data_IF_465677492860
#
_entry.id   IF_465677492860
#
_cell.length_a   1.000
_cell.length_b   1.000
_cell.length_c   1.000
_cell.angle_alpha   90.00
_cell.angle_beta   90.00
_cell.angle_gamma   90.00
#
_symmetry.space_group_name_H-M   'P 1'
#
loop_
_entity.id
_entity.type
_entity.pdbx_description
1 polymer ?
#
# COMPACT_ATOMS: atom_id res chain seq x y z
N UNK A 1 47.33 -52.81 -58.67
CA UNK A 1 47.43 -53.69 -57.50
C UNK A 1 47.67 -52.02 -56.85
N UNK A 2 46.85 -51.62 -56.04
CA UNK A 2 47.60 -50.34 -55.03
C UNK A 2 48.88 -50.70 -54.32
N UNK A 3 49.44 -49.79 -53.90
CA UNK A 3 50.46 -49.67 -52.78
C UNK A 3 50.19 -49.62 -51.90
N UNK A 4 50.38 -50.81 -50.57
CA UNK A 4 50.09 -50.64 -49.04
C UNK A 4 50.38 -49.42 -48.67
N UNK A 5 50.83 -48.34 -49.35
CA UNK A 5 51.18 -46.99 -48.72
C UNK A 5 49.95 -45.89 -49.45
N UNK A 6 49.22 -46.26 -50.14
CA UNK A 6 48.24 -45.26 -50.81
C UNK A 6 46.69 -45.27 -49.66
N UNK A 7 47.07 -46.32 -49.13
CA UNK A 7 45.63 -46.81 -48.10
C UNK A 7 45.84 -46.31 -46.92
N UNK A 8 47.20 -45.61 -46.43
CA UNK A 8 47.36 -44.37 -45.62
C UNK A 8 47.09 -42.79 -46.33
N UNK A 9 48.07 -42.85 -46.80
CA UNK A 9 47.84 -41.33 -47.86
C UNK A 9 46.52 -41.31 -48.02
N UNK A 10 45.43 -41.78 -48.75
CA UNK A 10 44.14 -41.44 -48.80
C UNK A 10 43.57 -40.64 -47.89
N UNK A 11 43.28 -41.37 -47.33
CA UNK A 11 42.55 -41.11 -45.15
C UNK A 11 43.23 -39.71 -45.10
N UNK A 12 44.60 -39.60 -44.76
CA UNK A 12 45.50 -38.47 -44.30
C UNK A 12 45.22 -37.41 -45.58
N UNK A 13 44.78 -37.46 -46.25
CA UNK A 13 44.40 -36.69 -47.61
C UNK A 13 42.80 -36.04 -47.32
N UNK A 14 42.21 -37.27 -46.85
CA UNK A 14 40.73 -37.06 -46.24
C UNK A 14 40.62 -36.12 -45.10
N UNK A 15 41.30 -36.35 -44.50
CA UNK A 15 41.92 -35.50 -42.89
C UNK A 15 42.39 -34.06 -43.20
N UNK A 16 43.17 -34.33 -43.93
CA UNK A 16 43.68 -33.01 -44.59
C UNK A 16 42.41 -31.91 -45.22
N UNK A 17 41.90 -32.27 -46.01
CA UNK A 17 40.98 -31.76 -46.50
C UNK A 17 39.74 -30.93 -46.17
N UNK A 18 39.48 -31.98 -44.43
CA UNK A 18 38.75 -30.90 -43.83
C UNK A 18 39.17 -29.24 -42.98
N UNK A 19 38.29 -29.11 -42.69
CA UNK A 19 38.91 -27.57 -41.84
C UNK A 19 39.69 -27.52 -40.80
N UNK A 20 40.11 -26.31 -40.36
CA UNK A 20 40.95 -27.11 -39.69
C UNK A 20 41.00 -26.86 -37.68
N UNK A 21 39.19 -26.40 -37.83
CA UNK A 21 38.94 -26.65 -36.41
C UNK A 21 38.22 -27.75 -36.19
N UNK A 22 37.99 -28.69 -37.26
CA UNK A 22 37.58 -30.28 -37.50
C UNK A 22 38.79 -31.15 -37.11
N UNK A 23 39.94 -30.36 -37.91
CA UNK A 23 41.14 -30.88 -38.03
C UNK A 23 41.30 -31.47 -36.39
N UNK A 24 41.35 -30.20 -35.39
CA UNK A 24 41.71 -29.65 -33.40
C UNK A 24 40.75 -31.08 -33.36
N UNK A 25 39.55 -31.52 -33.86
CA UNK A 25 38.52 -32.52 -33.00
C UNK A 25 39.06 -33.46 -33.39
N UNK A 26 40.20 -34.15 -34.44
CA UNK A 26 40.10 -35.58 -34.89
C UNK A 26 42.13 -35.71 -34.42
N UNK A 27 42.85 -34.63 -33.65
CA UNK A 27 43.99 -35.27 -33.52
C UNK A 27 44.43 -36.82 -33.34
N UNK A 28 43.41 -37.50 -32.61
CA UNK A 28 44.01 -38.57 -32.15
C UNK A 28 44.18 -39.90 -33.16
N UNK A 29 43.52 -40.02 -34.40
CA UNK A 29 43.15 -40.24 -35.18
C UNK A 29 43.73 -40.12 -36.76
N UNK A 30 44.24 -38.43 -36.05
CA UNK A 30 44.92 -38.06 -37.08
C UNK A 30 46.20 -38.65 -36.81
N UNK A 31 46.95 -38.68 -35.49
CA UNK A 31 48.04 -39.36 -34.93
C UNK A 31 48.40 -40.47 -35.29
N UNK A 32 47.28 -41.36 -35.04
CA UNK A 32 47.26 -42.77 -35.32
C UNK A 32 47.79 -42.88 -37.18
N UNK A 33 46.80 -41.97 -37.98
CA UNK A 33 47.41 -42.48 -39.22
C UNK A 33 48.62 -41.81 -39.53
N UNK A 34 49.53 -40.91 -39.07
CA UNK A 34 50.76 -40.28 -39.62
C UNK A 34 51.47 -41.44 -38.87
N UNK A 35 51.32 -42.12 -37.45
CA UNK A 35 52.24 -43.29 -37.05
C UNK A 35 52.18 -44.50 -38.18
N UNK A 36 51.13 -44.66 -38.13
CA UNK A 36 50.73 -45.61 -39.20
C UNK A 36 51.87 -45.20 -40.84
N UNK A 37 51.83 -44.15 -41.35
CA UNK A 37 52.68 -44.06 -42.64
C UNK A 37 53.87 -43.71 -41.76
N UNK A 38 54.63 -43.54 -40.52
CA UNK A 38 55.84 -43.20 -40.61
C UNK A 38 56.66 -44.76 -39.99
N UNK A 39 55.24 -45.98 -39.76
CA UNK A 39 56.12 -47.13 -39.48
C UNK A 39 56.18 -47.73 -40.74
N UNK A 40 55.95 -47.22 -41.74
CA UNK A 40 56.43 -47.71 -43.40
C UNK A 40 57.42 -46.58 -44.15
N UNK A 41 57.59 -46.17 -43.76
CA UNK A 41 58.88 -44.59 -44.08
C UNK A 41 60.10 -45.07 -45.35
N UNK A 42 60.22 -46.46 -44.49
CA UNK A 42 61.51 -47.06 -45.90
C UNK A 42 61.18 -47.71 -46.98
N UNK A 43 59.82 -47.30 -47.31
CA UNK A 43 59.17 -47.76 -48.71
C UNK A 43 58.35 -46.31 -49.46
N UNK A 44 58.51 -45.22 -48.51
CA UNK A 44 58.09 -43.86 -49.23
C UNK A 44 59.12 -43.78 -50.03
N UNK A 45 58.64 -43.07 -51.51
CA UNK A 45 59.29 -42.33 -52.15
C UNK A 45 59.67 -40.80 -51.81
N UNK A 46 60.63 -40.14 -52.45
CA UNK A 46 61.33 -39.08 -51.69
C UNK A 46 60.29 -37.84 -51.67
N UNK A 47 59.19 -37.68 -52.57
CA UNK A 47 57.68 -36.58 -52.30
C UNK A 47 56.91 -37.61 -50.98
N UNK A 48 56.73 -38.78 -50.71
CA UNK A 48 55.49 -39.17 -50.23
C UNK A 48 57.09 -39.25 -48.16
N UNK A 49 57.93 -38.99 -48.31
CA UNK A 49 58.93 -38.61 -47.28
C UNK A 49 58.93 -37.43 -46.96
N UNK A 50 58.73 -36.13 -48.17
CA UNK A 50 58.45 -34.94 -47.46
C UNK A 50 57.13 -34.73 -46.92
N UNK A 51 56.30 -35.54 -47.29
CA UNK A 51 54.70 -35.39 -47.46
C UNK A 51 54.51 -35.93 -45.26
N UNK A 52 55.12 -36.95 -45.21
CA UNK A 52 55.26 -37.54 -44.14
C UNK A 52 56.02 -36.33 -42.56
N UNK A 53 57.54 -35.82 -43.22
CA UNK A 53 58.25 -34.63 -42.64
C UNK A 53 57.06 -33.62 -42.25
N UNK A 54 56.41 -32.70 -43.31
CA UNK A 54 55.12 -32.03 -43.07
C UNK A 54 54.16 -32.79 -42.07
N UNK A 55 53.55 -33.84 -42.06
CA UNK A 55 52.32 -33.84 -41.45
C UNK A 55 53.26 -34.70 -39.99
N UNK A 56 54.53 -35.00 -39.61
CA UNK A 56 55.05 -34.91 -38.19
C UNK A 56 54.79 -33.59 -37.46
N UNK A 57 55.37 -32.55 -38.30
CA UNK A 57 55.47 -30.89 -37.66
C UNK A 57 54.16 -30.68 -37.32
N UNK A 58 52.71 -30.72 -38.57
CA UNK A 58 51.70 -30.69 -38.00
C UNK A 58 51.13 -31.47 -36.71
N UNK A 59 51.18 -32.32 -36.68
CA UNK A 59 50.94 -33.62 -35.46
C UNK A 59 51.57 -32.78 -34.32
N UNK A 60 53.17 -32.11 -34.14
CA UNK A 60 53.34 -31.84 -33.25
C UNK A 60 52.89 -30.54 -32.72
N UNK A 61 52.66 -29.50 -33.90
CA UNK A 61 51.99 -28.71 -33.39
C UNK A 61 50.22 -28.81 -32.78
N UNK A 62 49.76 -29.86 -33.62
CA UNK A 62 48.24 -29.87 -33.04
C UNK A 62 48.29 -30.79 -31.30
N UNK A 63 48.81 -31.72 -31.39
CA UNK A 63 48.97 -32.44 -30.15
C UNK A 63 49.69 -31.74 -28.98
N UNK A 64 50.29 -30.51 -29.32
CA UNK A 64 50.66 -29.39 -28.38
C UNK A 64 49.91 -28.34 -28.06
N UNK A 65 48.86 -27.85 -29.11
CA UNK A 65 47.92 -27.14 -28.71
C UNK A 65 46.37 -27.00 -29.07
N UNK A 66 46.35 -28.03 -29.50
CA UNK A 66 44.64 -28.39 -29.92
C UNK A 66 44.20 -28.22 -28.12
N UNK A 67 44.77 -29.37 -26.97
CA UNK A 67 44.46 -29.25 -26.30
C UNK A 67 44.06 -27.75 -25.01
N UNK A 68 45.09 -27.18 -25.36
CA UNK A 68 44.88 -25.95 -24.79
C UNK A 68 43.75 -24.80 -25.54
N UNK A 69 43.75 -24.02 -27.29
CA UNK A 69 42.73 -24.03 -27.91
C UNK A 69 41.20 -24.71 -27.45
N UNK A 70 40.93 -25.79 -27.16
CA UNK A 70 39.73 -25.98 -27.10
C UNK A 70 39.07 -26.06 -25.67
N UNK A 71 40.29 -26.16 -24.67
CA UNK A 71 40.19 -25.29 -23.20
C UNK A 71 39.67 -23.78 -22.95
N UNK A 72 40.29 -22.96 -23.61
CA UNK A 72 40.18 -21.67 -23.87
C UNK A 72 38.41 -21.69 -24.91
N UNK A 73 38.41 -22.20 -25.63
CA UNK A 73 37.55 -21.86 -26.13
C UNK A 73 35.70 -22.25 -25.76
N UNK A 74 36.17 -23.50 -25.15
CA UNK A 74 34.62 -23.48 -24.07
C UNK A 74 34.77 -22.60 -22.72
N UNK A 75 36.02 -22.24 -22.37
CA UNK A 75 35.81 -21.43 -21.17
C UNK A 75 35.34 -20.05 -21.97
N UNK A 76 35.69 -19.61 -22.67
CA UNK A 76 35.14 -18.28 -23.56
C UNK A 76 33.59 -18.76 -23.53
N UNK A 77 33.40 -19.74 -24.39
CA UNK A 77 32.06 -19.79 -24.58
C UNK A 77 31.24 -20.15 -23.03
N UNK A 78 31.31 -20.65 -21.99
CA UNK A 78 30.92 -21.04 -20.64
C UNK A 78 30.86 -19.35 -19.91
N UNK A 79 31.73 -18.69 -20.08
CA UNK A 79 31.91 -17.52 -19.46
C UNK A 79 31.02 -16.70 -20.22
N UNK A 80 31.13 -16.21 -21.57
CA UNK A 80 30.21 -15.64 -22.28
C UNK A 80 28.79 -15.51 -21.95
N UNK A 81 28.04 -17.11 -22.03
CA UNK A 81 26.98 -17.33 -20.99
C UNK A 81 26.31 -16.71 -20.01
N UNK A 82 27.66 -16.75 -19.08
CA UNK A 82 27.70 -16.69 -16.99
C UNK A 82 27.45 -15.02 -17.13
N UNK A 83 28.44 -14.19 -18.78
CA UNK A 83 28.32 -13.07 -17.93
C UNK A 83 26.74 -12.09 -18.33
N UNK A 84 26.55 -13.14 -20.01
CA UNK A 84 24.84 -12.36 -20.21
C UNK A 84 24.12 -12.87 -18.97
N UNK A 85 24.25 -13.92 -18.23
CA UNK A 85 23.06 -14.37 -17.73
C UNK A 85 22.98 -13.30 -16.26
N UNK A 86 24.19 -13.02 -15.81
CA UNK A 86 24.52 -11.53 -14.74
C UNK A 86 23.97 -10.27 -15.19
N UNK A 87 24.43 -9.97 -16.32
CA UNK A 87 23.58 -8.48 -16.99
C UNK A 87 22.25 -8.80 -17.02
N UNK A 88 21.82 -9.92 -17.27
CA UNK A 88 20.17 -9.99 -17.29
C UNK A 88 19.45 -9.88 -15.83
N UNK A 89 20.27 -10.47 -15.16
CA UNK A 89 19.63 -10.08 -13.61
C UNK A 89 20.03 -8.95 -13.03
N UNK A 90 21.14 -8.09 -13.07
CA UNK A 90 21.48 -6.46 -13.12
C UNK A 90 20.58 -6.07 -13.68
N UNK A 91 19.83 -6.69 -14.52
CA UNK A 91 18.96 -5.19 -15.46
C UNK A 91 17.30 -5.52 -14.72
N UNK A 92 17.43 -6.85 -14.36
CA UNK A 92 16.55 -7.27 -13.78
C UNK A 92 15.86 -6.56 -12.23
N UNK A 93 17.00 -6.71 -12.14
CA UNK A 93 17.11 -6.08 -10.44
C UNK A 93 16.58 -4.40 -10.26
N UNK A 94 18.10 -4.18 -11.32
CA UNK A 94 17.68 -2.73 -11.48
C UNK A 94 16.06 -1.47 -12.01
N UNK A 95 15.37 -2.31 -12.68
CA UNK A 95 14.14 -2.45 -13.01
C UNK A 95 12.92 -2.67 -11.98
N UNK A 96 13.09 -3.83 -11.01
CA UNK A 96 12.41 -3.70 -9.91
C UNK A 96 12.87 -3.16 -8.75
N UNK A 97 13.99 -2.35 -8.70
CA UNK A 97 14.43 -1.28 -7.61
C UNK A 97 13.72 -0.15 -8.05
N UNK A 98 13.89 0.07 -9.40
CA UNK A 98 12.73 1.56 -9.80
C UNK A 98 11.47 1.27 -9.53
N UNK A 99 10.80 0.15 -10.03
CA UNK A 99 9.33 0.53 -9.33
C UNK A 99 9.09 0.14 -8.00
N UNK A 100 9.92 -0.13 -7.00
CA UNK A 100 9.51 -0.14 -5.93
C UNK A 100 9.98 1.29 -5.18
N UNK A 101 10.72 2.03 -6.12
CA UNK A 101 11.31 3.88 -5.28
C UNK A 101 10.12 4.29 -6.15
N UNK A 102 9.53 4.00 -7.24
CA UNK A 102 7.90 4.62 -7.71
C UNK A 102 6.76 4.18 -6.94
N UNK A 103 6.73 3.15 -6.43
CA UNK A 103 5.29 2.84 -5.74
C UNK A 103 5.48 3.69 -4.34
N UNK A 104 7.22 3.45 -3.53
CA UNK A 104 7.50 4.26 -2.44
C UNK A 104 6.97 5.06 -2.82
N UNK A 105 7.53 6.74 -3.71
CA UNK A 105 6.78 7.57 -3.92
C UNK A 105 5.88 8.39 -3.82
N UNK A 106 4.66 7.33 -4.33
CA UNK A 106 3.37 6.95 -4.36
C UNK A 106 2.62 6.85 -3.25
N UNK A 107 3.63 6.41 -2.36
CA UNK A 107 2.95 6.04 -0.84
C UNK A 107 2.93 7.36 -0.17
N UNK A 108 4.25 7.84 0.19
CA UNK A 108 4.80 9.00 1.00
C UNK A 108 4.10 10.11 0.38
N UNK A 109 3.17 10.60 -1.08
CA UNK A 109 2.41 11.51 -1.41
C UNK A 109 1.03 11.09 -0.79
N UNK A 110 0.69 9.73 -0.63
CA UNK A 110 -0.71 9.43 -0.08
C UNK A 110 -0.99 9.82 1.56
N UNK A 111 0.64 9.53 2.11
CA UNK A 111 0.37 9.86 3.53
C UNK A 111 0.34 10.98 3.80
N UNK A 112 1.55 11.87 3.08
CA UNK A 112 0.95 13.44 3.53
C UNK A 112 -0.45 13.91 3.01
N UNK A 113 -1.18 13.28 1.87
CA UNK A 113 -2.62 14.15 1.97
C UNK A 113 -3.97 13.35 2.86
N UNK A 114 -3.16 12.46 3.71
CA UNK A 114 -3.79 11.50 5.09
C UNK A 114 -3.72 12.60 6.02
N UNK A 115 -2.24 12.89 5.94
CA UNK A 115 -1.75 13.59 7.38
C UNK A 115 -2.94 15.20 7.13
N UNK A 116 -2.71 15.78 5.99
CA UNK A 116 -3.40 16.97 5.37
C UNK A 116 -4.60 17.05 5.99
N UNK A 117 -5.58 15.62 5.39
CA UNK A 117 -7.14 15.39 5.65
C UNK A 117 -6.94 15.57 7.13
N UNK A 118 -6.32 14.46 7.93
CA UNK A 118 -6.26 13.98 9.44
C UNK A 118 -6.19 15.51 10.25
N UNK A 119 -5.11 16.52 10.21
CA UNK A 119 -5.02 17.98 10.58
C UNK A 119 -6.24 19.04 10.32
N UNK A 120 -6.94 18.75 9.06
CA UNK A 120 -8.35 19.46 9.24
C UNK A 120 -9.06 18.99 9.93
N UNK A 121 -9.95 17.83 10.00
CA UNK A 121 -10.63 17.02 10.65
C UNK A 121 -10.66 17.53 12.14
N UNK A 122 -9.09 17.50 13.02
CA UNK A 122 -8.80 17.91 14.23
C UNK A 122 -9.23 19.14 14.32
N UNK A 123 -8.99 20.15 13.56
CA UNK A 123 -9.65 21.61 13.56
C UNK A 123 -11.11 21.68 13.18
N UNK A 124 -11.89 20.49 12.57
CA UNK A 124 -13.38 20.67 12.56
C UNK A 124 -14.08 20.53 13.95
N UNK A 125 -13.32 19.30 14.71
CA UNK A 125 -13.86 18.30 15.79
C UNK A 125 -13.10 19.87 17.28
N UNK A 126 -12.28 19.98 17.14
CA UNK A 126 -11.78 21.14 18.12
C UNK A 126 -13.13 22.03 17.73
N UNK A 127 -13.69 22.81 16.71
CA UNK A 127 -14.49 24.07 16.48
C UNK A 127 -16.11 24.14 16.89
N UNK A 128 -16.11 22.57 16.38
CA UNK A 128 -17.45 21.94 17.23
C UNK A 128 -17.59 21.53 18.82
N UNK A 129 -16.44 21.34 19.47
CA UNK A 129 -16.16 20.99 20.34
C UNK A 129 -16.44 22.61 21.29
N UNK A 130 -15.79 23.18 21.13
CA UNK A 130 -16.16 24.96 21.33
C UNK A 130 -17.86 25.21 21.15
N UNK A 131 -18.10 25.13 20.19
CA UNK A 131 -19.48 25.71 19.82
C UNK A 131 -20.28 24.85 20.74
N UNK A 132 -20.14 23.22 21.18
CA UNK A 132 -21.35 22.63 22.15
C UNK A 132 -21.22 23.16 23.84
N UNK A 133 -19.34 24.04 24.07
CA UNK A 133 -19.40 24.49 24.99
C UNK A 133 -20.20 25.48 25.27
N UNK A 134 -20.33 26.52 24.20
CA UNK A 134 -20.92 27.60 24.57
C UNK A 134 -22.56 27.22 24.52
N UNK A 135 -22.70 26.35 23.58
CA UNK A 135 -24.41 25.77 23.61
C UNK A 135 -24.99 25.58 25.06
N UNK A 136 -23.91 24.75 25.57
CA UNK A 136 -24.32 24.32 26.69
C UNK A 136 -24.34 25.42 28.00
N UNK A 137 -23.41 26.59 27.69
CA UNK A 137 -23.74 27.51 28.88
C UNK A 137 -25.07 28.39 28.72
N UNK A 138 -25.41 28.45 27.12
CA UNK A 138 -26.86 29.26 26.91
C UNK A 138 -27.50 28.25 27.32
N UNK A 139 -27.61 27.05 27.64
CA UNK A 139 -28.75 26.55 28.03
C UNK A 139 -29.07 26.20 29.15
N UNK A 140 -27.85 26.79 30.05
CA UNK A 140 -27.59 26.80 31.70
C UNK A 140 -27.77 28.09 32.07
N UNK A 141 -28.11 28.69 31.16
CA UNK A 141 -28.92 30.20 31.69
C UNK A 141 -30.30 30.22 31.60
N UNK A 142 -30.58 29.56 30.51
CA UNK A 142 -32.11 29.44 29.71
C UNK A 142 -32.59 28.66 31.02
N UNK A 143 -32.13 28.10 31.62
CA UNK A 143 -32.52 27.35 32.69
C UNK A 143 -32.69 27.77 34.25
N UNK A 144 -32.01 28.50 34.21
CA UNK A 144 -31.74 29.46 35.60
C UNK A 144 -32.88 30.78 35.20
N UNK A 145 -32.92 30.70 34.48
CA UNK A 145 -34.14 32.03 34.19
C UNK A 145 -35.31 31.37 34.31
N UNK A 146 -35.54 30.55 33.41
CA UNK A 146 -36.60 29.40 33.39
C UNK A 146 -37.02 28.84 35.55
N UNK A 147 -36.08 28.53 36.13
CA UNK A 147 -36.41 28.10 37.27
C UNK A 147 -36.53 29.24 37.78
N UNK A 148 -36.17 30.76 38.04
CA UNK A 148 -36.36 31.97 39.16
C UNK A 148 -37.87 31.97 38.44
N UNK A 149 -38.21 32.27 37.20
CA UNK A 149 -40.02 32.63 36.68
C UNK A 149 -40.96 31.28 37.20
N UNK A 150 -40.36 30.12 37.61
CA UNK A 150 -41.49 29.30 38.16
C UNK A 150 -41.37 29.40 39.63
N UNK A 151 -40.47 29.87 40.46
CA UNK A 151 -40.15 30.42 41.67
C UNK A 151 -41.14 31.76 41.81
N UNK A 152 -41.11 32.56 41.03
CA UNK A 152 -41.92 33.85 40.84
C UNK A 152 -43.46 33.25 41.00
N UNK A 153 -43.54 32.25 39.76
CA UNK A 153 -44.97 32.18 39.79
C UNK A 153 -45.89 31.20 40.42
N UNK A 154 -45.08 30.64 41.69
CA UNK A 154 -45.71 29.47 43.04
C UNK A 154 -45.68 31.06 43.73
N UNK A 155 -45.17 31.80 44.40
CA UNK A 155 -45.51 32.89 45.29
C UNK A 155 -46.79 33.56 44.82
N UNK A 156 -46.42 33.92 43.27
CA UNK A 156 -47.84 34.57 42.99
C UNK A 156 -49.25 33.77 42.94
N UNK A 157 -48.95 32.51 43.10
CA UNK A 157 -50.49 31.65 43.48
C UNK A 157 -50.23 31.26 45.04
N UNK A 158 -49.70 31.73 45.53
CA UNK A 158 -49.91 31.83 47.03
C UNK A 158 -50.86 32.45 47.57
N UNK A 159 -50.09 33.63 47.02
CA UNK A 159 -51.04 34.89 46.88
C UNK A 159 -51.91 34.65 46.66
N UNK A 160 -52.29 34.58 45.07
CA UNK A 160 -53.76 34.26 44.95
C UNK A 160 -54.55 33.60 45.23
N UNK A 161 -54.33 32.62 45.96
CA UNK A 161 -55.18 31.30 46.91
C UNK A 161 -55.12 32.47 47.77
N UNK A 162 -54.81 32.33 48.72
CA UNK A 162 -55.46 33.62 50.42
C UNK A 162 -55.94 34.81 49.98
N UNK A 163 -55.75 35.32 48.56
CA UNK A 163 -56.90 36.76 48.42
C UNK A 163 -57.86 35.77 47.70
N UNK A 164 -58.12 34.65 47.33
CA UNK A 164 -59.59 34.19 46.98
C UNK A 164 -60.22 34.00 48.36
N UNK A 165 -59.37 33.05 49.19
CA UNK A 165 -60.52 32.83 50.56
C UNK A 165 -60.52 34.06 51.30
N UNK A 166 -59.78 35.02 51.41
CA UNK A 166 -60.26 36.27 52.00
C UNK A 166 -61.44 37.11 50.80
N UNK A 167 -61.16 37.25 50.01
CA UNK A 167 -62.39 37.72 49.15
C UNK A 167 -63.82 36.34 49.65
N UNK A 168 -63.62 35.22 49.76
CA UNK A 168 -64.48 34.06 49.87
C UNK A 168 -65.38 34.74 51.54
N UNK A 169 -64.36 35.01 52.38
CA UNK A 169 -64.64 35.81 53.52
C UNK A 169 -65.56 36.69 53.87
N UNK A 170 -64.90 38.09 52.81
CA UNK A 170 -65.71 38.90 52.50
C UNK A 170 -67.26 39.13 51.69
N UNK A 171 -67.03 38.03 50.74
CA UNK A 171 -68.68 38.09 49.60
C UNK A 171 -69.91 37.03 51.05
N UNK A 172 -69.65 35.91 52.14
CA UNK A 172 -70.13 35.83 53.22
C UNK A 172 -70.30 37.10 54.23
N UNK A 173 -69.72 37.45 54.42
CA UNK A 173 -69.93 39.17 55.44
C UNK A 173 -70.85 39.76 54.93
N UNK A 174 -70.76 40.39 53.35
CA UNK A 174 -71.40 40.58 52.76
C UNK A 174 -72.91 40.72 52.43
N UNK A 175 -72.97 39.01 52.38
CA UNK A 175 -74.44 38.43 52.81
C UNK A 175 -75.25 38.63 53.86
N UNK A 176 -74.29 38.69 55.12
CA UNK A 176 -74.86 39.06 56.06
C UNK A 176 -74.94 39.90 56.66
N UNK A 177 -74.42 41.09 56.08
CA UNK A 177 -74.64 42.74 56.28
C UNK A 177 -75.54 42.94 55.78
N UNK A 178 -76.45 42.74 54.03
CA UNK A 178 -77.13 42.63 53.47
C UNK A 178 -78.57 42.04 54.12
N UNK A 179 -78.61 40.98 55.00
CA UNK A 179 -79.70 40.28 55.94
C UNK A 179 -79.55 41.40 57.27
N UNK A 180 -78.79 41.52 57.75
CA UNK A 180 -78.88 42.66 59.14
C UNK A 180 -79.61 44.02 58.32
N UNK A 181 -79.42 44.63 57.16
CA UNK A 181 -79.85 45.80 56.59
C UNK A 181 -81.21 45.68 56.47
N UNK A 182 -81.87 44.48 55.87
CA UNK A 182 -83.18 44.14 55.40
C UNK A 182 -83.93 44.30 56.75
N UNK A 183 -83.51 43.38 57.74
CA UNK A 183 -84.01 43.29 58.80
C UNK A 183 -84.37 44.83 59.48
N UNK A 184 -83.33 45.57 59.29
CA UNK A 184 -83.50 46.80 60.24
C UNK A 184 -84.34 47.86 59.72
N UNK A 185 -84.51 47.62 58.42
CA UNK A 185 -84.94 48.78 57.19
C UNK A 185 -86.61 48.14 57.62
N UNK A 186 -86.79 46.78 57.84
CA UNK A 186 -88.00 46.25 57.66
C UNK A 186 -88.44 46.75 59.24
N UNK A 187 -87.77 46.28 60.68
CA UNK A 187 -88.37 47.50 61.71
C UNK A 187 -88.40 48.88 61.92
N UNK A 188 -87.90 49.23 60.90
CA UNK A 188 -88.08 50.69 60.45
C UNK A 188 -89.67 51.21 60.44
N UNK A 189 -89.62 50.62 59.35
CA UNK A 189 -90.92 50.52 58.38
C UNK A 189 -92.09 50.10 59.45
N UNK A 190 -91.93 49.22 60.20
CA UNK A 190 -92.84 48.96 61.59
C UNK A 190 -93.12 49.75 62.07
N UNK A 191 -91.72 50.63 62.83
CA UNK A 191 -92.20 51.80 63.67
C UNK A 191 -92.60 52.70 63.09
N UNK A 192 -91.98 53.18 62.14
CA UNK A 192 -92.69 54.19 61.17
C UNK A 192 -94.78 54.12 61.16
N UNK A 193 -94.88 53.27 60.86
CA UNK A 193 -96.43 53.13 60.74
C UNK A 193 -97.39 52.89 61.73
N UNK A 194 -97.08 52.48 63.09
CA UNK A 194 -97.25 52.72 64.21
C UNK A 194 -96.85 54.00 64.14
N UNK A 195 -96.50 54.77 64.17
CA UNK A 195 -96.48 56.14 64.78
C UNK A 195 -96.96 57.05 63.46
N UNK A 196 -97.21 56.73 63.03
CA UNK A 196 -98.45 57.65 61.62
C UNK A 196 -99.52 56.65 62.02
N UNK A 197 -100.38 55.94 62.95
CA UNK A 197 -101.58 55.63 63.87
C UNK A 197 -101.60 56.19 64.92
N UNK A 198 -100.76 57.25 65.91
CA UNK A 198 -100.63 58.09 66.69
C UNK A 198 -101.08 59.39 66.05
#
# INVERSE_FOLDING_TARGET
MDSPVMTIINPLKQVLDMEPDDLLQEVAPFSSLVDDLQNQSWRLSPLEAEFLQRLLRLREELVADAPFINLVEEAEVHYHEMASGVFDQIWLTKESMRMHEGTMAALFNNEEMIDKRAAKLEGEIQRLQEEKRLLQEDIKQDIAKLLEKRRDMLDLKDKQNKLGEMLSEITDDLKLVRRCKRSIEDKWVEAKDVAEQL
#
